data_IF_822961773661
#
_entry.id   IF_822961773661
#
_cell.length_a   1.000
_cell.length_b   1.000
_cell.length_c   1.000
_cell.angle_alpha   90.00
_cell.angle_beta   90.00
_cell.angle_gamma   90.00
#
_symmetry.space_group_name_H-M   'P 1'
#
loop_
_entity.id
_entity.type
_entity.pdbx_description
1 polymer ?
#
# COMPACT_ATOMS: atom_id res chain seq x y z
N UNK A 1 -4.13 -28.12 40.02
CA UNK A 1 -4.49 -27.76 39.16
C UNK A 1 -5.10 -26.96 38.17
N UNK A 2 -4.09 -26.19 37.88
CA UNK A 2 -4.72 -25.10 36.71
C UNK A 2 -5.06 -25.52 35.72
N UNK A 3 -6.32 -25.47 35.13
CA UNK A 3 -7.42 -25.88 33.93
C UNK A 3 -6.54 -25.23 32.52
N UNK A 4 -6.21 -26.86 31.91
CA UNK A 4 -5.68 -26.40 30.69
C UNK A 4 -6.22 -25.34 29.24
N UNK A 5 -7.96 -25.83 29.75
CA UNK A 5 -8.64 -24.25 29.17
C UNK A 5 -8.18 -23.05 28.82
N UNK A 6 -7.21 -22.79 29.97
CA UNK A 6 -6.87 -21.14 30.18
C UNK A 6 -6.11 -20.91 29.40
N UNK A 7 -5.06 -21.72 28.88
CA UNK A 7 -3.67 -21.49 28.27
C UNK A 7 -4.28 -21.51 26.92
N UNK A 8 -5.32 -22.64 26.63
CA UNK A 8 -5.93 -22.50 25.03
C UNK A 8 -6.36 -21.37 24.58
N UNK A 9 -7.50 -20.81 25.62
CA UNK A 9 -8.06 -19.80 25.33
C UNK A 9 -7.01 -18.21 24.72
N UNK A 10 -6.45 -17.78 26.27
CA UNK A 10 -5.28 -17.02 25.80
C UNK A 10 -4.46 -17.14 24.85
N UNK A 11 -4.02 -17.94 23.99
CA UNK A 11 -3.38 -18.34 22.78
C UNK A 11 -4.48 -17.84 21.32
N UNK A 12 -5.41 -18.36 21.64
CA UNK A 12 -6.48 -18.31 20.46
C UNK A 12 -6.95 -16.52 20.51
N UNK A 13 -7.03 -15.96 21.53
CA UNK A 13 -6.69 -14.64 21.83
C UNK A 13 -5.81 -13.63 21.40
N UNK A 14 -4.85 -14.23 21.68
CA UNK A 14 -3.77 -13.78 20.96
C UNK A 14 -3.33 -14.15 19.60
N UNK A 15 -3.48 -15.22 18.72
CA UNK A 15 -3.98 -15.12 17.57
C UNK A 15 -4.74 -14.49 17.05
N UNK A 16 -5.83 -14.31 17.09
CA UNK A 16 -6.80 -13.17 16.86
C UNK A 16 -6.39 -11.70 16.83
N UNK A 17 -6.10 -11.62 17.89
CA UNK A 17 -5.24 -10.57 18.45
C UNK A 17 -3.88 -9.53 16.89
N UNK A 18 -2.99 -10.85 16.71
CA UNK A 18 -2.59 -10.38 15.83
C UNK A 18 -3.27 -10.54 14.38
N UNK A 19 -3.67 -11.25 14.32
CA UNK A 19 -4.11 -11.20 12.79
C UNK A 19 -5.23 -10.00 12.38
N UNK A 20 -6.06 -9.63 13.37
CA UNK A 20 -6.74 -8.25 13.34
C UNK A 20 -5.81 -7.23 13.22
N UNK A 21 -4.65 -7.28 14.34
CA UNK A 21 -3.95 -6.44 14.12
C UNK A 21 -3.51 -5.66 13.07
N UNK A 22 -2.85 -6.91 12.24
CA UNK A 22 -2.44 -7.21 11.12
C UNK A 22 -3.61 -6.77 9.99
N UNK A 23 -4.54 -7.03 10.60
CA UNK A 23 -5.55 -6.54 8.93
C UNK A 23 -6.00 -5.05 9.33
N UNK A 24 -5.78 -4.79 10.20
CA UNK A 24 -5.74 -3.15 10.56
C UNK A 24 -5.21 -2.21 9.76
N UNK A 25 -3.84 -2.67 10.10
CA UNK A 25 -2.51 -2.03 9.11
C UNK A 25 -2.40 -2.17 8.03
N UNK A 26 -2.81 -3.29 7.07
CA UNK A 26 -2.89 -3.48 6.16
C UNK A 26 -4.12 -2.41 5.59
N UNK A 27 -5.69 -2.35 6.22
CA UNK A 27 -6.13 -1.31 5.77
C UNK A 27 -6.16 0.41 5.83
N UNK A 28 -5.11 0.63 6.89
CA UNK A 28 -4.36 1.68 6.58
C UNK A 28 -2.86 1.87 5.53
N UNK A 29 -2.14 0.74 5.72
CA UNK A 29 -1.21 0.83 4.11
C UNK A 29 -1.75 1.20 2.83
N UNK A 30 -2.93 0.65 2.72
CA UNK A 30 -3.28 0.34 1.11
C UNK A 30 -3.88 1.90 0.60
N UNK A 31 -4.25 3.00 1.34
CA UNK A 31 -4.22 4.25 1.13
C UNK A 31 -3.43 5.39 0.65
N UNK A 32 -2.50 5.00 1.35
CA UNK A 32 -1.52 6.14 1.28
C UNK A 32 -0.48 6.24 -0.13
N UNK A 33 -0.42 5.02 -1.09
CA UNK A 33 0.33 5.42 -2.41
C UNK A 33 -1.46 5.66 -3.26
N UNK A 34 -2.65 5.98 -3.11
CA UNK A 34 -3.73 6.09 -3.99
C UNK A 34 -3.84 7.82 -3.43
N UNK A 35 -3.50 8.22 -2.11
CA UNK A 35 -4.01 9.45 -2.08
C UNK A 35 -2.42 10.37 -2.10
N UNK A 36 -1.70 9.63 -2.67
CA UNK A 36 -0.31 10.39 -3.36
C UNK A 36 -0.74 10.31 -5.19
N UNK A 37 -1.11 9.02 -5.41
CA UNK A 37 -1.94 9.50 -6.69
C UNK A 37 -2.87 10.45 -7.41
N UNK A 38 -3.32 10.82 -6.29
CA UNK A 38 -4.84 11.81 -6.28
C UNK A 38 -4.21 12.81 -6.53
N UNK A 39 -2.92 13.06 -5.36
CA UNK A 39 -2.72 14.76 -5.19
C UNK A 39 -1.76 14.89 -6.19
N UNK A 40 -1.16 13.88 -6.91
CA UNK A 40 0.14 14.00 -8.51
C UNK A 40 -1.22 14.21 -9.65
N UNK A 41 -2.25 13.48 -9.66
CA UNK A 41 -2.94 13.88 -10.64
C UNK A 41 -3.53 15.33 -10.60
N UNK A 42 -4.03 16.11 -9.58
CA UNK A 42 -4.15 16.99 -8.93
C UNK A 42 -3.48 18.30 -9.94
N UNK A 43 -2.10 17.96 -9.26
CA UNK A 43 -1.47 18.83 -9.37
C UNK A 43 -0.79 19.06 -11.10
N UNK A 44 -0.89 18.03 -11.70
CA UNK A 44 -0.77 17.73 -13.36
C UNK A 44 -1.88 18.83 -13.86
N UNK A 45 -3.42 18.47 -13.20
CA UNK A 45 -4.62 19.57 -13.57
C UNK A 45 -4.23 20.83 -13.71
N UNK A 46 -3.44 21.29 -12.57
CA UNK A 46 -3.50 22.42 -11.96
C UNK A 46 -2.78 23.06 -13.24
N UNK A 47 -1.29 22.00 -13.62
CA UNK A 47 -0.26 22.80 -14.90
C UNK A 47 -0.80 22.71 -15.92
N UNK A 48 -1.96 22.01 -16.38
CA UNK A 48 -2.60 21.73 -17.44
C UNK A 48 -3.76 23.06 -17.37
N UNK A 49 -4.03 23.62 -16.76
CA UNK A 49 -5.10 24.78 -16.67
C UNK A 49 -4.21 25.82 -17.04
N UNK A 50 -3.05 26.23 -16.37
CA UNK A 50 -1.68 26.78 -16.44
C UNK A 50 -1.37 27.19 -17.78
N UNK A 51 -0.95 25.72 -18.51
CA UNK A 51 -0.22 25.95 -19.51
C UNK A 51 -0.19 27.19 -20.55
N UNK A 52 -1.56 27.35 -20.71
CA UNK A 52 -1.53 28.57 -21.92
C UNK A 52 -0.96 30.22 -21.15
N UNK A 53 -0.62 29.74 -19.93
CA UNK A 53 0.03 31.34 -18.98
C UNK A 53 1.23 31.90 -19.87
N UNK A 54 1.03 32.82 -19.15
CA UNK A 54 2.69 33.63 -19.51
C UNK A 54 3.44 32.74 -18.30
N UNK A 55 3.24 32.76 -17.35
CA UNK A 55 4.07 32.15 -16.14
C UNK A 55 3.98 30.61 -15.67
N UNK A 56 4.00 30.04 -16.98
CA UNK A 56 3.94 28.57 -16.98
C UNK A 56 5.19 28.00 -16.36
N UNK A 57 6.24 28.56 -16.59
CA UNK A 57 7.46 27.93 -16.09
C UNK A 57 7.68 28.31 -14.60
N UNK A 58 6.95 29.27 -13.97
CA UNK A 58 6.91 29.96 -12.69
C UNK A 58 5.66 28.87 -11.50
N UNK A 59 4.73 28.17 -12.77
CA UNK A 59 3.85 27.05 -12.20
C UNK A 59 4.58 25.90 -12.09
N UNK A 60 4.82 25.34 -12.61
CA UNK A 60 5.94 24.11 -12.62
C UNK A 60 7.03 24.13 -11.69
N UNK A 61 7.64 24.70 -11.54
CA UNK A 61 8.47 25.42 -10.49
C UNK A 61 7.75 25.19 -8.82
N UNK A 62 6.97 25.47 -8.90
CA UNK A 62 6.09 25.94 -7.61
C UNK A 62 5.78 24.36 -7.38
N UNK A 63 4.65 23.66 -8.51
CA UNK A 63 4.65 21.89 -8.62
C UNK A 63 5.65 20.70 -8.42
N UNK A 64 6.81 21.58 -8.72
CA UNK A 64 7.65 20.52 -8.71
C UNK A 64 8.15 19.37 -7.35
N UNK A 65 7.78 20.21 -6.41
CA UNK A 65 7.87 19.42 -5.23
C UNK A 65 6.61 18.25 -5.11
N UNK A 66 6.02 18.37 -5.22
CA UNK A 66 4.28 17.24 -5.96
C UNK A 66 4.53 16.50 -7.34
N UNK A 67 4.90 17.33 -8.32
CA UNK A 67 5.58 16.10 -9.34
C UNK A 67 6.72 14.94 -9.04
N UNK A 68 7.68 15.46 -8.27
CA UNK A 68 8.68 15.10 -7.98
C UNK A 68 9.91 14.32 -9.34
N UNK A 69 9.57 13.48 -9.35
CA UNK A 69 10.31 12.51 -10.97
C UNK A 69 9.55 12.71 -12.15
N UNK A 70 8.26 13.45 -11.99
CA UNK A 70 7.64 13.07 -12.97
C UNK A 70 8.06 14.74 -13.16
N UNK A 71 8.22 15.61 -12.56
CA UNK A 71 8.85 16.73 -12.92
C UNK A 71 9.87 16.95 -14.72
N UNK A 72 10.65 16.16 -14.47
CA UNK A 72 11.81 16.04 -15.48
C UNK A 72 10.97 15.74 -17.03
N UNK A 73 9.89 14.69 -16.98
CA UNK A 73 9.13 14.34 -17.83
C UNK A 73 8.44 15.49 -18.57
N UNK A 74 7.95 16.28 -17.92
CA UNK A 74 7.16 17.55 -18.09
C UNK A 74 7.70 18.69 -18.40
N UNK A 75 9.18 18.96 -19.04
CA UNK A 75 9.82 20.14 -19.53
C UNK A 75 8.89 20.59 -20.56
N UNK A 76 8.46 22.47 -20.45
CA UNK A 76 8.10 23.14 -21.27
C UNK A 76 8.13 22.93 -23.07
N UNK A 77 7.26 22.56 -23.72
CA UNK A 77 7.89 22.42 -25.05
C UNK A 77 6.61 21.96 -25.61
N UNK A 78 6.58 22.10 -27.34
CA UNK A 78 5.40 21.49 -28.19
C UNK A 78 5.32 20.13 -27.84
N UNK A 79 3.91 19.89 -28.02
CA UNK A 79 3.75 18.66 -27.23
C UNK A 79 3.28 18.50 -25.77
N UNK A 80 3.53 19.21 -24.99
CA UNK A 80 2.79 19.17 -23.67
C UNK A 80 1.59 18.43 -23.30
N UNK A 81 0.79 18.22 -24.28
CA UNK A 81 -0.47 17.91 -23.50
C UNK A 81 -0.33 16.51 -23.92
N UNK A 82 0.44 16.08 -25.11
CA UNK A 82 0.75 14.26 -25.16
C UNK A 82 1.68 13.61 -24.51
N UNK A 83 2.52 14.68 -23.61
CA UNK A 83 3.36 13.93 -22.59
C UNK A 83 2.55 13.85 -21.33
N UNK A 84 1.94 14.95 -20.89
CA UNK A 84 0.90 14.82 -19.97
C UNK A 84 0.19 13.70 -20.03
N UNK A 85 -0.50 13.28 -20.85
CA UNK A 85 -1.09 11.83 -21.07
C UNK A 85 -0.60 10.66 -21.34
N UNK A 86 0.78 10.76 -21.57
CA UNK A 86 1.90 9.94 -21.34
C UNK A 86 2.26 9.59 -19.59
N UNK A 87 2.64 10.32 -19.40
CA UNK A 87 3.02 10.09 -18.23
C UNK A 87 1.68 10.18 -16.90
N UNK A 88 0.48 10.05 -17.18
CA UNK A 88 -1.02 9.79 -16.60
C UNK A 88 -0.66 8.39 -17.00
N UNK A 89 -1.14 8.04 -18.01
CA UNK A 89 -1.13 6.44 -18.40
C UNK A 89 0.38 6.20 -17.83
N UNK A 90 1.55 6.13 -17.65
CA UNK A 90 2.93 5.81 -17.28
C UNK A 90 2.47 5.33 -15.61
N UNK A 91 1.87 6.60 -15.22
CA UNK A 91 1.60 6.66 -13.55
C UNK A 91 0.34 5.17 -13.44
N UNK A 92 -0.97 5.43 -14.19
CA UNK A 92 -1.82 4.23 -13.51
C UNK A 92 -1.40 2.90 -13.63
N UNK A 93 -0.34 2.60 -14.77
CA UNK A 93 0.34 1.81 -15.33
C UNK A 93 1.55 1.05 -13.82
N UNK A 94 2.38 2.39 -13.53
CA UNK A 94 2.82 1.60 -11.72
C UNK A 94 1.99 1.51 -10.96
N UNK A 95 0.91 2.64 -10.86
CA UNK A 95 0.26 2.32 -9.47
C UNK A 95 -0.27 0.94 -9.26
N UNK A 96 -0.69 -0.12 -10.45
CA UNK A 96 -1.60 -1.18 -10.84
C UNK A 96 -0.82 -1.84 -10.43
N UNK A 97 0.45 -2.09 -11.21
CA UNK A 97 1.64 -3.18 -10.88
C UNK A 97 2.41 -2.84 -9.03
N UNK A 98 2.20 -1.55 -8.43
CA UNK A 98 2.13 -1.51 -7.11
C UNK A 98 1.33 -2.03 -6.06
N UNK A 99 0.10 -2.11 -6.46
CA UNK A 99 -0.96 -2.54 -6.13
C UNK A 99 -1.06 -4.03 -6.00
N UNK A 100 -0.55 -4.68 -7.09
CA UNK A 100 -0.12 -6.48 -7.43
C UNK A 100 0.75 -6.69 -6.41
N UNK A 101 1.50 -6.14 -6.70
CA UNK A 101 2.81 -6.56 -5.62
C UNK A 101 2.48 -6.56 -4.16
N UNK A 102 1.82 -5.03 -3.93
CA UNK A 102 1.28 -4.88 -2.05
C UNK A 102 0.07 -5.79 -1.90
N UNK A 103 -1.03 -6.86 -3.21
CA UNK A 103 -1.72 -7.34 -3.05
C UNK A 103 -1.15 -8.88 -2.72
N UNK A 104 -0.30 -9.29 -3.46
CA UNK A 104 0.59 -10.58 -3.51
C UNK A 104 1.48 -10.84 -2.10
N UNK A 105 2.26 -9.64 -1.95
CA UNK A 105 2.92 -9.96 -0.08
C UNK A 105 1.52 -10.09 0.69
N UNK A 106 0.72 -9.16 0.54
CA UNK A 106 -0.69 -9.26 1.67
C UNK A 106 -1.24 -10.84 1.83
N UNK A 107 -1.25 -11.38 0.52
CA UNK A 107 -2.23 -12.70 0.14
C UNK A 107 -0.71 -13.87 1.00
N UNK A 108 1.23 -13.50 0.92
CA UNK A 108 1.89 -14.01 1.81
C UNK A 108 1.73 -14.26 2.83
N UNK A 109 1.71 -13.21 3.40
CA UNK A 109 1.85 -12.76 4.54
C UNK A 109 0.82 -13.56 5.85
N UNK A 110 -0.53 -13.16 5.03
CA UNK A 110 -1.42 -14.19 5.65
C UNK A 110 -1.19 -15.45 5.82
N UNK A 111 -0.82 -15.78 4.41
CA UNK A 111 -0.91 -17.36 4.02
C UNK A 111 0.70 -17.97 5.32
N UNK A 112 1.50 -17.17 5.39
CA UNK A 112 2.54 -17.41 6.81
C UNK A 112 2.03 -17.59 8.01
N UNK A 113 1.03 -16.47 7.95
CA UNK A 113 0.56 -16.35 9.62
C UNK A 113 -0.19 -17.52 9.64
N UNK A 114 -0.95 -17.71 8.43
CA UNK A 114 -2.14 -19.14 8.92
C UNK A 114 -1.48 -20.43 9.13
N UNK A 115 -0.05 -20.81 7.99
CA UNK A 115 0.23 -21.25 8.35
C UNK A 115 1.19 -21.57 9.79
N UNK A 116 1.86 -20.58 10.31
CA UNK A 116 2.52 -20.52 11.54
C UNK A 116 1.38 -21.02 13.06
N UNK A 117 0.28 -20.15 12.83
CA UNK A 117 -1.08 -20.38 13.65
C UNK A 117 -1.72 -21.58 13.79
N UNK A 118 -1.58 -22.27 12.69
CA UNK A 118 -2.03 -23.65 12.56
C UNK A 118 -0.86 -24.86 12.96
N UNK A 119 0.41 -24.82 12.72
CA UNK A 119 1.76 -25.46 13.58
C UNK A 119 1.88 -25.35 15.00
N UNK A 120 1.45 -24.16 15.38
CA UNK A 120 1.41 -23.52 16.93
C UNK A 120 0.58 -24.23 17.75
N UNK A 121 -0.56 -24.53 16.94
CA UNK A 121 -1.93 -25.06 17.74
C UNK A 121 -2.04 -26.67 17.46
N UNK A 122 -1.09 -27.47 16.50
CA UNK A 122 -0.99 -28.93 16.32
C UNK A 122 0.27 -29.22 17.47
N UNK A 123 1.42 -28.13 18.14
CA UNK A 123 2.15 -28.33 18.82
C UNK A 123 1.66 -28.29 19.90
N UNK A 124 0.80 -27.56 20.57
CA UNK A 124 0.19 -27.01 21.71
C UNK A 124 -1.21 -28.42 22.03
N UNK A 125 -1.56 -29.22 20.93
CA UNK A 125 -2.46 -30.18 20.88
C UNK A 125 -1.52 -31.26 21.26
N UNK A 126 -0.43 -31.70 20.56
CA UNK A 126 0.49 -32.46 20.95
C UNK A 126 1.16 -32.70 22.18
N UNK A 127 1.71 -31.34 22.51
CA UNK A 127 2.10 -31.19 24.43
C UNK A 127 0.86 -31.50 25.32
N UNK A 128 0.37 -31.11 25.00
CA UNK A 128 -1.19 -31.65 25.74
C UNK A 128 -1.69 -32.42 26.09
N UNK A 129 -1.26 -33.95 24.75
CA UNK A 129 -1.78 -35.38 25.49
C UNK A 129 -1.10 -36.06 24.99
N UNK A 130 0.69 -35.54 25.56
CA UNK A 130 2.07 -36.02 25.97
C UNK A 130 1.85 -36.41 27.63
N UNK A 131 1.14 -35.28 28.50
CA UNK A 131 1.42 -35.17 29.75
C UNK A 131 0.43 -36.03 30.48
N UNK A 132 -0.58 -37.28 29.49
CA UNK A 132 -1.09 -37.77 30.98
C UNK A 132 -0.64 -39.02 30.92
#
# INVERSE_FOLDING_TARGET
>A
MARPAATLSAFLVMAFLIVGLTGVFATFAAPLPLQRAISREAALDDALAEAGGADYAATLERLRPHLADSAAAIAPGPDLDRRIRAERDAARARFAAEAEATATRLRWLIGVITVTAALFGIVITNVGRGGR
#
